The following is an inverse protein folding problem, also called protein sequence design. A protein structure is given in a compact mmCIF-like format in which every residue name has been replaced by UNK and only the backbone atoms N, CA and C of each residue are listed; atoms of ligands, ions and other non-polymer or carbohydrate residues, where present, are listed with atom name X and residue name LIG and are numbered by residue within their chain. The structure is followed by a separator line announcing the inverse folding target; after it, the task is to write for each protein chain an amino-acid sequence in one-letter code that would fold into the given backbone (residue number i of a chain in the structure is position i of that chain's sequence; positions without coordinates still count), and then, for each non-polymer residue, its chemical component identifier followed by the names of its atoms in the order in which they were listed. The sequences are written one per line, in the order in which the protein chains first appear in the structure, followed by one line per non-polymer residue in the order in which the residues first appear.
data_IF_790074714344
#
_entry.id   IF_790074714344
#
_cell.length_a   1.000
_cell.length_b   1.000
_cell.length_c   1.000
_cell.angle_alpha   90.00
_cell.angle_beta   90.00
_cell.angle_gamma   90.00
#
_symmetry.space_group_name_H-M   'P 1'
#
loop_
_entity.id
_entity.type
_entity.pdbx_description
1 polymer ?
#
# COMPACT_ATOMS: atom_id res chain seq x y z
N UNK A 1 -32.91 -31.81 5.68
CA UNK A 1 -33.21 -31.27 4.27
C UNK A 1 -32.87 -29.61 4.84
N UNK A 2 -32.51 -28.83 3.87
CA UNK A 2 -32.44 -27.58 3.83
C UNK A 2 -31.62 -27.41 2.80
N UNK A 3 -31.92 -27.67 1.55
CA UNK A 3 -30.84 -27.16 0.56
C UNK A 3 -30.61 -25.61 0.12
N UNK A 4 -29.22 -24.93 0.24
CA UNK A 4 -29.10 -24.27 -0.87
C UNK A 4 -29.33 -24.25 -2.13
N UNK A 5 -29.96 -23.35 -2.63
CA UNK A 5 -30.57 -22.79 -3.90
C UNK A 5 -29.26 -22.38 -4.43
N UNK A 6 -28.23 -23.07 -5.16
CA UNK A 6 -27.37 -22.41 -6.09
C UNK A 6 -28.52 -22.01 -7.50
N UNK A 7 -28.02 -20.72 -7.19
CA UNK A 7 -28.65 -20.22 -9.10
C UNK A 7 -27.93 -20.79 -10.11
N UNK A 8 -28.04 -21.55 -11.12
CA UNK A 8 -26.78 -22.05 -12.03
C UNK A 8 -26.83 -20.46 -12.72
N UNK A 9 -25.04 -20.30 -12.84
CA UNK A 9 -24.29 -19.39 -13.45
C UNK A 9 -24.58 -19.49 -14.96
N UNK A 10 -25.11 -18.36 -15.95
CA UNK A 10 -24.95 -18.95 -16.82
C UNK A 10 -23.64 -18.97 -17.62
N UNK A 11 -23.95 -20.36 -18.66
CA UNK A 11 -22.30 -19.96 -19.04
C UNK A 11 -22.28 -19.71 -20.71
N UNK A 12 -21.82 -19.32 -21.23
CA UNK A 12 -21.88 -18.26 -22.86
C UNK A 12 -21.27 -19.37 -23.38
N UNK A 13 -22.16 -19.83 -24.12
CA UNK A 13 -21.73 -20.70 -25.49
C UNK A 13 -21.22 -20.52 -26.97
N UNK A 14 -22.29 -19.06 -27.10
CA UNK A 14 -21.91 -18.34 -28.48
C UNK A 14 -20.97 -17.79 -28.19
N UNK A 15 -19.97 -16.89 -29.83
CA UNK A 15 -18.76 -15.73 -29.66
C UNK A 15 -19.29 -14.59 -29.62
N UNK A 16 -20.32 -14.28 -29.42
CA UNK A 16 -21.13 -13.04 -29.21
C UNK A 16 -21.25 -12.96 -28.01
N UNK A 17 -21.54 -13.83 -26.91
CA UNK A 17 -22.03 -14.23 -25.85
C UNK A 17 -20.23 -14.06 -25.32
N UNK A 18 -19.58 -14.89 -25.06
CA UNK A 18 -17.81 -14.57 -24.95
C UNK A 18 -17.33 -13.43 -25.04
N UNK A 19 -17.53 -12.56 -26.52
CA UNK A 19 -16.98 -11.05 -26.25
C UNK A 19 -18.13 -10.69 -25.38
N UNK A 20 -19.37 -10.32 -24.94
CA UNK A 20 -19.92 -9.82 -23.97
C UNK A 20 -18.94 -9.68 -22.53
N UNK A 21 -18.49 -11.36 -23.06
CA UNK A 21 -17.91 -11.25 -20.92
C UNK A 21 -16.29 -10.97 -21.10
N UNK A 22 -15.75 -10.61 -22.06
CA UNK A 22 -14.76 -10.39 -22.75
C UNK A 22 -14.98 -8.74 -22.42
N UNK A 23 -15.85 -8.12 -22.75
CA UNK A 23 -15.97 -6.68 -22.46
C UNK A 23 -16.00 -5.89 -21.12
N UNK A 24 -16.82 -6.98 -20.54
CA UNK A 24 -17.63 -6.98 -19.52
C UNK A 24 -16.15 -6.88 -18.14
N UNK A 25 -15.29 -8.00 -18.51
CA UNK A 25 -14.11 -7.85 -17.90
C UNK A 25 -13.24 -6.93 -18.16
N UNK A 26 -12.96 -6.31 -19.20
CA UNK A 26 -12.04 -5.45 -19.55
C UNK A 26 -12.73 -4.11 -19.06
N UNK A 27 -14.11 -3.67 -18.76
CA UNK A 27 -14.85 -2.73 -17.76
C UNK A 27 -14.54 -2.85 -16.83
N UNK A 28 -14.54 -3.79 -15.96
CA UNK A 28 -13.82 -4.66 -14.25
C UNK A 28 -12.60 -4.09 -14.06
N UNK A 29 -11.86 -4.05 -15.35
CA UNK A 29 -10.24 -4.35 -15.30
C UNK A 29 -9.69 -2.56 -15.46
N UNK A 30 -10.58 -1.53 -16.26
CA UNK A 30 -10.56 -0.27 -16.04
C UNK A 30 -11.29 0.48 -14.72
N UNK A 31 -11.35 -0.37 -14.12
CA UNK A 31 -11.59 0.18 -12.31
C UNK A 31 -10.24 0.69 -11.66
N UNK A 32 -10.28 1.76 -11.19
CA UNK A 32 -9.48 2.12 -10.10
C UNK A 32 -8.99 0.91 -9.21
N UNK A 33 -10.06 0.34 -8.59
CA UNK A 33 -9.77 -1.12 -7.77
C UNK A 33 -8.88 -1.82 -8.13
N UNK A 34 -9.19 -2.33 -9.49
CA UNK A 34 -8.11 -3.26 -10.44
C UNK A 34 -6.65 -2.84 -11.18
N UNK A 35 -6.67 -1.42 -11.08
CA UNK A 35 -5.83 -1.20 -12.52
C UNK A 35 -4.61 -1.20 -11.43
N UNK A 36 -4.76 -1.02 -10.36
CA UNK A 36 -3.59 -0.51 -9.27
C UNK A 36 -2.64 -1.69 -9.25
N UNK A 37 -2.62 -3.29 -9.44
CA UNK A 37 -2.25 -3.92 -9.38
C UNK A 37 -1.63 -5.26 -10.28
N UNK A 38 -0.83 -5.23 -10.91
CA UNK A 38 -0.68 -5.72 -12.04
C UNK A 38 -1.20 -7.68 -12.06
N UNK A 39 -1.24 -8.23 -10.60
CA UNK A 39 -1.15 -9.18 -10.36
C UNK A 39 -3.02 -9.60 -10.57
N UNK A 40 -3.52 -8.59 -10.48
CA UNK A 40 -5.15 -8.70 -10.58
C UNK A 40 -5.75 -8.96 -11.64
N UNK A 41 -5.14 -8.16 -12.92
CA UNK A 41 -5.43 -8.14 -14.10
C UNK A 41 -5.28 -9.54 -15.03
N UNK A 42 -4.24 -9.73 -14.22
CA UNK A 42 -3.21 -11.06 -14.69
C UNK A 42 -4.19 -12.65 -14.63
N UNK A 43 -4.31 -12.40 -13.37
CA UNK A 43 -5.20 -13.33 -12.96
C UNK A 43 -6.93 -13.47 -13.19
N UNK A 44 -7.48 -12.41 -13.36
CA UNK A 44 -9.05 -12.13 -13.76
C UNK A 44 -9.01 -12.59 -15.07
N UNK A 45 -7.84 -12.22 -16.32
CA UNK A 45 -7.69 -12.22 -17.38
C UNK A 45 -7.75 -13.97 -17.81
N UNK A 46 -6.63 -14.46 -16.95
CA UNK A 46 -6.03 -15.78 -17.00
C UNK A 46 -7.23 -16.34 -16.89
N UNK A 47 -8.12 -16.53 -15.30
CA UNK A 47 -9.28 -17.57 -14.81
C UNK A 47 -9.94 -17.36 -15.79
N UNK A 48 -10.88 -16.11 -16.52
CA UNK A 48 -11.58 -15.99 -17.42
C UNK A 48 -11.59 -16.48 -18.98
N UNK A 49 -10.24 -16.60 -19.53
CA UNK A 49 -10.11 -17.17 -20.17
C UNK A 49 -9.92 -18.51 -20.54
N UNK A 50 -9.34 -19.17 -19.60
CA UNK A 50 -9.69 -20.79 -19.37
C UNK A 50 -10.87 -20.91 -18.77
N UNK A 51 -11.90 -20.62 -18.55
CA UNK A 51 -13.26 -20.78 -18.38
C UNK A 51 -14.08 -20.47 -19.75
N UNK A 52 -13.86 -19.85 -20.45
CA UNK A 52 -14.84 -19.34 -21.76
C UNK A 52 -14.17 -20.60 -22.73
N UNK A 53 -12.69 -21.36 -22.54
CA UNK A 53 -11.80 -21.84 -22.79
C UNK A 53 -12.36 -23.96 -22.97
N UNK A 54 -13.39 -23.37 -21.54
CA UNK A 54 -14.10 -24.58 -20.84
C UNK A 54 -13.10 -25.34 -20.16
N UNK A 55 -12.09 -24.89 -20.01
CA UNK A 55 -10.62 -25.32 -19.22
C UNK A 55 -10.69 -25.44 -17.68
N UNK A 56 -12.27 -25.60 -17.01
CA UNK A 56 -12.21 -24.97 -15.88
C UNK A 56 -10.97 -25.97 -14.68
N UNK A 57 -11.07 -26.80 -15.09
CA UNK A 57 -9.93 -28.28 -14.31
C UNK A 57 -8.51 -27.60 -14.12
N UNK A 58 -8.11 -26.43 -15.17
CA UNK A 58 -6.89 -26.00 -15.17
C UNK A 58 -6.71 -24.71 -13.89
N UNK A 59 -7.98 -24.83 -13.32
CA UNK A 59 -8.35 -24.09 -12.59
C UNK A 59 -7.93 -23.90 -11.08
N UNK A 60 -7.33 -24.66 -10.74
CA UNK A 60 -6.30 -25.37 -9.58
C UNK A 60 -5.54 -24.80 -8.65
N UNK A 61 -5.29 -24.10 -6.79
CA UNK A 61 -4.79 -23.62 -6.69
C UNK A 61 -3.34 -23.80 -7.32
N UNK A 62 -2.79 -24.81 -7.26
CA UNK A 62 -1.79 -24.90 -7.62
C UNK A 62 -1.44 -24.81 -8.85
N UNK A 63 -2.11 -25.05 -9.66
CA UNK A 63 -1.59 -24.76 -11.38
C UNK A 63 -1.91 -23.05 -11.35
N UNK A 64 -2.27 -22.15 -10.77
CA UNK A 64 -2.85 -21.14 -10.93
C UNK A 64 -1.09 -20.18 -9.67
N UNK A 65 -0.94 -20.60 -9.01
CA UNK A 65 0.14 -20.15 -8.14
C UNK A 65 1.68 -20.38 -9.17
N UNK A 66 1.29 -21.49 -10.31
CA UNK A 66 2.65 -21.64 -10.97
C UNK A 66 2.17 -20.66 -12.30
N UNK A 67 0.77 -20.97 -12.93
CA UNK A 67 1.14 -19.94 -14.03
C UNK A 67 0.90 -18.74 -14.00
N UNK A 68 0.58 -17.94 -12.74
CA UNK A 68 0.20 -16.58 -12.46
C UNK A 68 1.35 -15.89 -11.60
N UNK A 69 1.68 -16.74 -10.52
CA UNK A 69 2.42 -16.48 -9.14
C UNK A 69 3.89 -16.78 -9.39
N UNK A 70 4.74 -17.90 -10.41
CA UNK A 70 5.19 -18.46 -11.13
C UNK A 70 6.28 -19.24 -9.82
N UNK A 71 5.39 -20.09 -9.04
CA UNK A 71 5.62 -20.75 -8.30
C UNK A 71 6.32 -21.86 -8.63
N UNK A 72 6.99 -22.84 -8.19
CA UNK A 72 7.55 -23.90 -8.54
C UNK A 72 6.75 -24.95 -8.77
N UNK A 73 6.55 -26.22 -9.27
CA UNK A 73 5.65 -26.94 -9.28
C UNK A 73 5.43 -27.69 -8.21
N UNK A 74 6.59 -27.96 -7.13
CA UNK A 74 6.57 -28.82 -5.61
C UNK A 74 6.28 -27.74 -5.01
N UNK A 75 5.58 -26.23 -4.77
CA UNK A 75 5.58 -25.72 -3.31
C UNK A 75 3.91 -26.22 -2.94
N UNK A 76 4.13 -26.35 -1.71
CA UNK A 76 3.34 -26.14 -0.54
C UNK A 76 1.90 -25.08 -0.52
N UNK A 77 0.40 -25.44 -0.85
CA UNK A 77 -0.25 -24.47 -0.94
C UNK A 77 -0.86 -24.36 0.10
N UNK A 78 -0.71 -24.94 1.19
CA UNK A 78 -0.71 -25.04 2.59
C UNK A 78 0.52 -23.81 3.36
N UNK A 79 1.23 -23.97 2.92
CA UNK A 79 2.20 -23.09 3.64
C UNK A 79 2.47 -21.47 2.43
N UNK A 80 2.10 -21.67 1.64
CA UNK A 80 1.82 -20.29 0.94
C UNK A 80 0.23 -20.24 0.45
N UNK A 81 -0.52 -19.36 0.94
CA UNK A 81 -1.53 -19.43 0.46
C UNK A 81 -2.28 -17.96 -0.42
N UNK A 82 -1.15 -17.60 -1.59
CA UNK A 82 -0.93 -16.40 -2.25
C UNK A 82 -2.11 -16.41 -3.09
N UNK A 83 -2.66 -17.22 -3.85
CA UNK A 83 -3.50 -17.65 -4.63
C UNK A 83 -5.04 -17.23 -3.84
N UNK A 84 -4.91 -18.25 -2.51
CA UNK A 84 -6.64 -17.72 -1.96
C UNK A 84 -6.14 -16.47 -1.53
N UNK A 85 -5.63 -15.86 -0.86
CA UNK A 85 -5.72 -14.50 -0.41
C UNK A 85 -5.87 -13.54 -1.72
N UNK A 86 -5.41 -13.83 -2.65
CA UNK A 86 -5.46 -13.08 -4.04
C UNK A 86 -6.60 -12.88 -4.60
N UNK A 87 -7.26 -14.29 -4.29
CA UNK A 87 -8.62 -14.45 -4.71
C UNK A 87 -9.91 -13.97 -3.68
N UNK A 88 -9.08 -13.85 -2.44
CA UNK A 88 -10.15 -13.39 -1.83
C UNK A 88 -10.14 -12.10 -1.54
N UNK A 89 -9.17 -11.16 -2.24
CA UNK A 89 -9.43 -9.95 -2.30
C UNK A 89 -9.74 -9.14 -3.78
N UNK A 90 -9.86 -10.46 -4.56
CA UNK A 90 -10.25 -10.16 -6.16
C UNK A 90 -11.88 -10.38 -6.05
N UNK A 91 -12.29 -11.45 -5.33
CA UNK A 91 -13.55 -11.30 -4.66
C UNK A 91 -14.59 -10.33 -3.92
N UNK A 92 -13.90 -9.70 -2.98
CA UNK A 92 -14.05 -8.41 -2.80
C UNK A 92 -14.33 -6.87 -2.77
N UNK A 93 -13.28 -6.97 -3.86
CA UNK A 93 -13.50 -5.80 -4.54
C UNK A 93 -14.36 -6.16 -6.02
N UNK A 94 -14.76 -6.94 -6.50
CA UNK A 94 -15.81 -7.58 -7.50
C UNK A 94 -17.01 -6.92 -6.50
N UNK A 95 -17.21 -7.71 -5.60
CA UNK A 95 -18.63 -7.56 -4.73
C UNK A 95 -18.76 -5.78 -4.11
N UNK A 96 -17.50 -4.96 -4.41
CA UNK A 96 -17.56 -3.47 -3.92
C UNK A 96 -17.80 -3.00 -5.21
N UNK A 97 -17.77 -3.09 -6.34
CA UNK A 97 -17.61 -2.77 -8.11
C UNK A 97 -19.06 -3.23 -8.33
N UNK A 98 -19.89 -3.96 -8.08
CA UNK A 98 -21.38 -4.15 -8.37
C UNK A 98 -22.27 -3.30 -7.17
N UNK A 99 -21.50 -3.44 -6.42
CA UNK A 99 -22.40 -2.50 -5.03
C UNK A 99 -22.89 -0.97 -5.86
N UNK A 100 -22.26 -0.64 -6.23
CA UNK A 100 -22.91 0.48 -6.86
C UNK A 100 -23.76 0.59 -7.74
N UNK A 101 -24.41 1.83 -7.41
CA UNK A 101 -25.91 1.85 -8.64
C UNK A 101 -25.21 2.05 -9.78
N UNK A 102 -24.45 2.66 -10.62
CA UNK A 102 -23.92 2.74 -11.87
C UNK A 102 -23.78 1.23 -12.59
N UNK A 103 -23.19 0.22 -11.47
CA UNK A 103 -23.05 -1.24 -12.21
C UNK A 103 -24.01 -2.25 -12.57
N UNK A 104 -25.21 -1.34 -12.08
CA UNK A 104 -26.64 -2.74 -11.79
C UNK A 104 -26.98 -2.75 -12.80
N UNK A 105 -26.64 -2.69 -14.07
CA UNK A 105 -27.36 -3.38 -15.21
C UNK A 105 -26.84 -3.62 -16.15
N UNK A 106 -25.26 -4.14 -15.46
CA UNK A 106 -24.29 -4.96 -15.97
C UNK A 106 -24.07 -6.05 -16.06
N UNK A 107 -23.12 -7.07 -17.09
CA UNK A 107 -23.40 -8.81 -16.57
C UNK A 107 -22.72 -8.63 -15.52
N UNK A 108 -22.98 -9.76 -14.44
CA UNK A 108 -22.08 -9.66 -13.12
C UNK A 108 -21.05 -10.76 -13.34
N UNK A 109 -19.84 -10.74 -13.18
CA UNK A 109 -18.77 -11.69 -12.78
C UNK A 109 -18.59 -11.66 -11.41
N UNK A 110 -18.58 -12.93 -11.14
CA UNK A 110 -18.50 -13.02 -9.30
C UNK A 110 -17.59 -14.82 -9.48
N UNK A 111 -17.18 -14.96 -8.12
CA UNK A 111 -16.62 -16.10 -8.12
C UNK A 111 -17.11 -17.25 -6.59
N UNK A 112 -17.25 -18.35 -6.75
CA UNK A 112 -18.13 -18.65 -5.15
C UNK A 112 -16.92 -18.97 -4.45
N UNK A 113 -17.37 -18.89 -3.07
CA UNK A 113 -16.48 -19.18 -2.22
C UNK A 113 -15.76 -20.87 -2.34
N UNK A 114 -14.40 -21.47 -2.28
CA UNK A 114 -13.63 -22.16 -2.26
C UNK A 114 -13.50 -23.08 -3.76
N UNK A 115 -13.93 -21.58 -5.36
CA UNK A 115 -13.99 -22.48 -6.38
C UNK A 115 -13.02 -20.89 -6.57
N UNK A 116 -12.10 -21.30 -7.71
CA UNK A 116 -11.27 -20.16 -8.88
C UNK A 116 -11.80 -20.04 -10.36
N UNK A 117 -13.12 -20.82 -10.34
CA UNK A 117 -14.12 -20.75 -11.83
C UNK A 117 -15.10 -19.81 -11.42
N UNK A 118 -14.97 -18.65 -12.71
CA UNK A 118 -15.68 -17.52 -12.59
C UNK A 118 -17.14 -18.36 -12.65
N UNK A 119 -18.38 -17.07 -12.15
CA UNK A 119 -19.70 -17.38 -12.90
C UNK A 119 -20.25 -16.01 -13.60
N UNK A 120 -21.33 -15.73 -14.50
CA UNK A 120 -21.23 -15.07 -15.07
C UNK A 120 -23.21 -15.30 -15.03
N UNK A 121 -23.82 -14.25 -14.56
CA UNK A 121 -25.06 -13.37 -14.38
C UNK A 121 -25.36 -12.56 -15.44
N UNK A 122 -26.02 -12.94 -16.63
CA UNK A 122 -26.57 -11.84 -17.66
C UNK A 122 -27.78 -10.81 -16.63
N UNK A 123 -27.66 -9.71 -17.03
CA UNK A 123 -28.55 -8.66 -16.60
C UNK A 123 -29.90 -9.31 -17.16
N UNK A 124 -30.79 -10.09 -16.81
CA UNK A 124 -31.61 -10.34 -17.00
C UNK A 124 -32.89 -8.65 -16.94
N UNK A 125 -33.24 -8.69 -17.75
CA UNK A 125 -34.94 -7.66 -17.65
C UNK A 125 -35.46 -7.78 -16.83
N UNK A 126 -35.41 -6.38 -15.60
CA UNK A 126 -37.08 -6.15 -14.84
C UNK A 126 -36.87 -6.92 -13.67
N UNK A 127 -36.31 -6.20 -12.32
CA UNK A 127 -36.45 -6.70 -11.01
C UNK A 127 -35.83 -5.14 -10.86
N UNK A 128 -36.68 -4.41 -10.67
CA UNK A 128 -36.31 -2.80 -9.82
C UNK A 128 -36.67 -3.35 -8.20
N UNK A 129 -35.83 -3.00 -7.25
CA UNK A 129 -36.15 -2.27 -6.32
C UNK A 129 -37.36 -1.34 -6.24
N UNK A 130 -38.85 -1.95 -6.23
CA UNK A 130 -40.06 -0.85 -5.82
C UNK A 130 -40.09 -0.17 -4.30
N UNK A 131 -39.91 1.18 -4.41
CA UNK A 131 -39.90 2.20 -3.39
C UNK A 131 -41.20 1.92 -2.77
N UNK A 132 -41.43 1.22 -2.02
CA UNK A 132 -43.10 1.25 -0.95
C UNK A 132 -43.23 2.39 -0.37
N UNK A 133 -44.39 3.33 -1.27
CA UNK A 133 -45.17 4.24 -1.50
C UNK A 133 -46.27 3.63 -0.55
N UNK A 134 -46.74 4.44 0.57
CA UNK A 134 -47.69 4.23 1.40
C UNK A 134 -49.17 4.34 0.42
N UNK A 135 -49.82 3.30 0.25
CA UNK A 135 -51.72 3.64 0.16
C UNK A 135 -52.27 2.90 0.77
N UNK A 136 -52.69 3.92 2.01
CA UNK A 136 -54.24 3.69 2.43
C UNK A 136 -55.15 3.76 1.28
N UNK A 137 -56.61 2.92 1.43
CA UNK A 137 -57.19 3.15 2.42
C UNK A 137 -58.07 1.94 2.52
N UNK A 138 -59.59 1.49 2.45
CA UNK A 138 -59.98 0.63 3.82
C UNK A 138 -60.86 -0.31 3.53
N UNK A 139 -60.91 -1.49 3.81
CA UNK A 139 -62.50 -2.50 3.66
C UNK A 139 -62.83 -2.87 4.87
N UNK A 140 -64.35 -2.35 6.00
CA UNK A 140 -65.44 -2.89 6.35
C UNK A 140 -65.18 -4.49 6.73
N UNK A 141 -65.32 -3.87 8.36
CA UNK A 141 -66.12 -5.15 9.23
C UNK A 141 -67.79 -5.26 8.53
N UNK A 142 -68.17 -6.36 8.55
CA UNK A 142 -69.43 -6.54 8.73
C UNK A 142 -69.56 -8.46 9.46
N UNK A 143 -70.14 -8.66 10.37
CA UNK A 143 -70.07 -9.20 11.61
C UNK A 143 -70.83 -10.84 11.28
N UNK A 144 -70.70 -11.69 12.41
CA UNK A 144 -71.80 -12.88 12.08
C UNK A 144 -71.64 -13.08 14.31
N UNK A 145 -72.44 -12.75 14.36
CA UNK A 145 -73.16 -13.07 15.71
C UNK A 145 -72.62 -14.87 16.60
N UNK A 146 -72.35 -15.19 17.91
CA UNK A 146 -73.02 -16.02 18.34
C UNK A 146 -73.72 -17.33 18.41
N UNK A 147 -72.42 -18.37 19.39
CA UNK A 147 -73.61 -18.88 19.65
C UNK A 147 -73.07 -19.88 21.09
N UNK A 148 -73.36 -20.22 21.89
CA UNK A 148 -73.39 -20.80 23.49
C UNK A 148 -73.23 -22.18 23.67
N UNK A 149 -71.59 -22.54 24.62
CA UNK A 149 -71.77 -23.63 26.38
C UNK A 149 -72.88 -24.68 25.94
N UNK A 150 -72.17 -26.21 26.33
CA UNK A 150 -72.39 -25.85 27.60
C UNK A 150 -71.41 -26.93 28.31
N UNK A 151 -71.29 -26.52 29.67
CA UNK A 151 -70.90 -27.54 30.97
C UNK A 151 -69.85 -28.09 31.51
N UNK A 152 -69.24 -27.92 32.24
CA UNK A 152 -68.81 -28.50 34.16
C UNK A 152 -67.66 -29.72 34.05
N UNK A 153 -67.15 -29.23 34.91
CA UNK A 153 -66.10 -30.42 35.07
C UNK A 153 -65.17 -29.60 36.64
N UNK A 154 -64.90 -29.94 37.97
CA UNK A 154 -64.96 -29.16 38.95
C UNK A 154 -63.46 -30.25 38.61
N UNK A 155 -62.41 -29.48 39.20
CA UNK A 155 -61.10 -30.02 40.06
C UNK A 155 -60.33 -29.20 40.60
N UNK A 156 -59.50 -29.36 41.91
CA UNK A 156 -58.86 -28.59 42.39
C UNK A 156 -57.70 -27.99 42.25
N UNK A 157 -56.85 -26.70 42.46
CA UNK A 157 -55.41 -26.70 42.27
C UNK A 157 -54.02 -26.92 42.89
N UNK A 158 -53.27 -27.82 42.21
CA UNK A 158 -52.01 -28.33 42.68
C UNK A 158 -51.07 -26.93 42.61
N UNK A 159 -50.32 -26.85 43.24
CA UNK A 159 -48.52 -25.96 43.45
C UNK A 159 -47.89 -25.44 42.13
N UNK A 160 -48.03 -25.61 41.09
CA UNK A 160 -46.98 -25.26 40.70
C UNK A 160 -45.75 -24.36 40.74
N UNK A 161 -44.40 -24.82 40.79
CA UNK A 161 -43.52 -24.19 41.44
C UNK A 161 -42.97 -23.24 40.18
N UNK A 162 -42.77 -22.22 40.40
CA UNK A 162 -42.39 -21.18 39.32
C UNK A 162 -41.08 -21.26 38.76
N UNK A 163 -41.30 -21.84 37.10
CA UNK A 163 -40.27 -21.96 35.99
C UNK A 163 -39.10 -20.65 36.49
N UNK A 164 -38.21 -21.02 35.95
CA UNK A 164 -37.09 -19.52 35.92
C UNK A 164 -37.22 -18.92 34.69
N UNK A 165 -37.27 -17.71 35.17
CA UNK A 165 -37.75 -16.62 34.37
C UNK A 165 -36.78 -16.38 32.73
N UNK A 166 -37.36 -16.69 31.60
CA UNK A 166 -36.38 -17.07 30.70
C UNK A 166 -36.35 -15.25 30.17
N UNK A 167 -35.04 -14.84 29.96
CA UNK A 167 -34.33 -14.18 29.25
C UNK A 167 -35.21 -13.43 28.56
N UNK A 168 -35.77 -11.83 28.79
CA UNK A 168 -36.34 -11.05 27.50
C UNK A 168 -35.82 -11.36 26.69
N UNK A 169 -35.98 -11.73 25.18
CA UNK A 169 -35.45 -12.16 23.88
C UNK A 169 -34.76 -9.79 23.73
N UNK A 170 -35.44 -9.19 24.52
CA UNK A 170 -34.94 -8.01 24.58
C UNK A 170 -33.44 -7.78 25.33
N UNK A 171 -33.12 -8.62 26.15
CA UNK A 171 -31.85 -8.87 27.14
C UNK A 171 -30.77 -9.61 25.97
N UNK A 172 -31.28 -10.53 24.84
CA UNK A 172 -30.10 -11.27 24.02
C UNK A 172 -29.63 -10.41 22.80
N UNK A 173 -30.99 -9.74 22.41
CA UNK A 173 -30.53 -8.75 21.40
C UNK A 173 -30.06 -7.54 21.99
N UNK A 174 -29.99 -6.62 23.40
CA UNK A 174 -29.00 -6.27 23.88
C UNK A 174 -27.49 -6.06 24.25
N UNK A 175 -27.09 -7.73 24.12
CA UNK A 175 -26.05 -8.68 24.55
C UNK A 175 -25.56 -8.47 23.52
N UNK A 176 -26.63 -8.84 21.97
CA UNK A 176 -25.26 -9.12 20.88
C UNK A 176 -25.18 -7.45 20.61
N UNK A 177 -26.19 -7.18 20.48
CA UNK A 177 -25.10 -5.34 19.86
C UNK A 177 -24.11 -5.00 20.82
N UNK A 178 -23.94 -5.05 22.19
CA UNK A 178 -23.26 -4.48 22.80
C UNK A 178 -21.80 -5.21 22.22
N UNK A 179 -22.23 -6.77 21.47
CA UNK A 179 -20.65 -7.33 21.39
C UNK A 179 -20.61 -7.10 20.25
N UNK A 180 -21.23 -6.13 19.17
CA UNK A 180 -21.13 -5.91 17.63
C UNK A 180 -20.33 -4.61 17.82
N UNK A 181 -20.80 -3.96 18.73
CA UNK A 181 -20.51 -2.66 19.14
C UNK A 181 -18.90 -2.78 19.39
N UNK A 182 -18.69 -3.82 20.66
CA UNK A 182 -16.98 -4.21 21.03
C UNK A 182 -16.11 -4.92 19.65
N UNK A 183 -16.94 -5.37 19.18
CA UNK A 183 -16.09 -6.02 18.12
C UNK A 183 -15.91 -5.38 17.08
N UNK A 184 -16.80 -3.74 16.39
CA UNK A 184 -16.82 -3.29 15.78
C UNK A 184 -15.17 -1.94 16.38
N UNK A 185 -15.13 -1.81 17.46
CA UNK A 185 -14.27 -0.94 18.29
C UNK A 185 -12.81 -1.61 18.36
N UNK A 186 -12.83 -3.13 18.39
CA UNK A 186 -11.60 -3.92 18.33
C UNK A 186 -11.23 -3.65 16.76
N UNK A 187 -12.00 -3.95 16.12
CA UNK A 187 -11.93 -4.27 14.50
C UNK A 187 -10.64 -2.69 14.23
N UNK A 188 -11.87 -1.23 15.06
CA UNK A 188 -11.27 -0.12 14.54
C UNK A 188 -10.13 0.08 15.23
N UNK A 189 -9.70 -0.21 16.89
CA UNK A 189 -8.47 0.09 16.89
C UNK A 189 -7.09 -1.27 16.40
N UNK A 190 -7.59 -1.83 16.29
CA UNK A 190 -6.51 -3.15 15.47
C UNK A 190 -6.33 -2.67 14.29
N UNK A 191 -7.00 -2.12 13.61
CA UNK A 191 -7.14 -1.16 11.96
C UNK A 191 -6.41 0.11 12.23
N UNK A 192 -6.81 0.74 13.18
CA UNK A 192 -5.95 2.15 13.59
C UNK A 192 -4.44 1.91 14.38
N UNK A 193 -3.95 0.44 14.90
CA UNK A 193 -3.09 0.62 15.35
C UNK A 193 -2.02 0.27 14.10
N UNK A 194 -2.02 -0.77 13.06
CA UNK A 194 -1.13 -1.13 11.83
C UNK A 194 -1.49 0.30 11.41
N UNK A 195 -0.52 1.07 11.41
CA UNK A 195 0.08 2.04 10.07
C UNK A 195 0.88 1.24 9.25
N UNK A 196 0.65 1.85 7.84
CA UNK A 196 1.62 0.96 6.85
C UNK A 196 3.58 1.40 7.59
N UNK A 197 3.96 0.72 6.96
CA UNK A 197 5.03 1.03 6.95
C UNK A 197 5.95 2.60 6.13
N UNK A 198 4.61 2.88 5.12
CA UNK A 198 4.70 3.82 4.47
C UNK A 198 4.73 5.09 5.15
N UNK A 199 3.19 4.93 6.05
CA UNK A 199 2.43 5.64 7.05
C UNK A 199 3.29 5.94 7.86
N UNK A 200 4.26 4.95 8.82
CA UNK A 200 5.01 4.80 9.40
C UNK A 200 6.11 5.95 9.51
N UNK A 201 6.89 5.79 8.13
CA UNK A 201 7.64 5.91 7.67
C UNK A 201 7.23 7.94 7.17
N UNK A 202 6.82 8.24 6.64
CA UNK A 202 6.04 9.42 5.85
C UNK A 202 5.13 9.99 6.85
N UNK A 203 4.89 9.60 7.58
CA UNK A 203 3.71 10.43 7.99
C UNK A 203 3.92 11.45 9.25
N UNK A 204 4.88 12.01 9.79
CA UNK A 204 5.50 13.43 10.32
C UNK A 204 5.87 14.23 8.97
N UNK A 205 5.86 14.38 7.79
CA UNK A 205 6.26 15.21 6.58
C UNK A 205 4.82 15.22 6.15
N UNK A 206 3.44 14.16 5.69
CA UNK A 206 2.91 13.83 5.26
C UNK A 206 1.61 14.65 5.91
N UNK A 207 1.79 14.31 7.46
CA UNK A 207 0.89 14.68 8.94
C UNK A 207 1.02 16.57 8.43
N UNK A 208 1.91 17.08 8.14
CA UNK A 208 2.10 18.55 8.04
C UNK A 208 0.98 19.44 7.54
N UNK A 209 0.80 20.35 7.72
CA UNK A 209 0.03 21.63 6.92
C UNK A 209 0.88 22.12 5.91
N UNK A 210 2.28 22.32 6.53
CA UNK A 210 2.92 22.83 6.11
C UNK A 210 3.46 22.82 4.81
N UNK A 211 4.20 23.27 3.99
CA UNK A 211 4.66 23.20 2.54
C UNK A 211 5.91 22.73 2.74
N UNK A 212 6.17 21.67 1.83
CA UNK A 212 7.66 20.89 2.25
C UNK A 212 8.87 21.19 1.56
N UNK A 213 9.48 21.22 1.67
CA UNK A 213 11.00 21.89 0.62
C UNK A 213 11.48 20.44 0.41
N UNK A 214 11.47 20.29 -0.95
CA UNK A 214 12.63 19.14 -1.33
C UNK A 214 13.79 19.93 -1.87
N UNK A 215 14.32 19.87 -0.99
CA UNK A 215 16.48 20.58 -1.47
C UNK A 215 16.86 19.61 -2.13
N UNK A 216 17.56 20.06 -3.30
CA UNK A 216 18.50 18.88 -4.40
C UNK A 216 19.59 19.29 -4.59
N UNK A 217 20.54 18.65 -5.04
CA UNK A 217 22.07 19.20 -5.22
C UNK A 217 21.40 19.98 -6.80
N UNK A 218 22.27 21.08 -6.55
CA UNK A 218 22.61 22.02 -7.94
C UNK A 218 23.67 22.43 -8.03
N UNK A 219 24.38 22.77 -9.63
CA UNK A 219 26.04 23.02 -9.71
C UNK A 219 26.19 23.93 -10.83
N UNK A 220 26.84 24.92 -10.45
CA UNK A 220 27.21 25.73 -11.58
C UNK A 220 27.33 24.63 -13.22
N UNK A 221 26.98 25.89 -13.95
CA UNK A 221 27.62 25.15 -15.64
C UNK A 221 28.87 25.24 -15.37
N UNK A 222 29.34 23.50 -16.02
CA UNK A 222 30.77 23.08 -15.81
C UNK A 222 31.12 23.04 -14.94
N UNK A 223 30.67 22.73 -13.49
CA UNK A 223 31.61 21.71 -12.31
C UNK A 223 30.64 20.97 -11.98
N UNK A 224 31.20 19.49 -12.25
CA UNK A 224 30.89 18.08 -11.58
C UNK A 224 32.10 17.94 -10.40
N UNK A 225 31.09 18.93 -9.15
CA UNK A 225 31.96 18.33 -7.59
C UNK A 225 31.71 18.06 -7.13
N UNK A 226 31.89 16.96 -6.49
CA UNK A 226 31.36 16.14 -5.21
C UNK A 226 32.21 17.30 -4.19
N UNK A 227 31.30 17.08 -3.17
CA UNK A 227 31.71 17.91 -2.08
C UNK A 227 33.04 16.84 -0.90
N UNK A 228 33.85 17.50 -0.59
CA UNK A 228 34.63 16.92 1.15
C UNK A 228 33.25 16.30 1.95
N UNK A 229 32.75 15.24 2.42
CA UNK A 229 32.20 15.04 3.29
C UNK A 229 32.41 15.42 4.96
N UNK A 230 34.09 15.46 5.14
CA UNK A 230 34.13 16.10 6.51
C UNK A 230 33.94 17.15 6.29
N UNK A 231 34.37 18.45 5.55
CA UNK A 231 34.11 19.84 5.26
C UNK A 231 32.81 20.53 4.35
N UNK A 232 31.71 20.20 4.51
CA UNK A 232 30.92 20.27 3.34
C UNK A 232 30.39 22.48 3.60
N UNK A 233 31.24 22.41 2.36
CA UNK A 233 31.50 24.04 1.84
C UNK A 233 30.66 23.86 0.01
N UNK A 234 29.95 24.97 0.11
CA UNK A 234 29.49 25.21 -1.31
C UNK A 234 30.91 25.87 -1.61
N UNK A 235 31.33 25.16 -3.06
CA UNK A 235 32.45 26.22 -3.80
C UNK A 235 31.78 27.92 -3.87
N UNK A 236 32.97 28.15 -3.64
CA UNK A 236 32.58 30.09 -4.04
C UNK A 236 33.02 29.88 -5.56
N UNK A 237 31.82 30.28 -6.03
CA UNK A 237 32.00 30.16 -7.96
C UNK A 237 31.93 32.01 -8.28
N UNK A 238 32.78 32.83 -8.99
CA UNK A 238 32.45 33.75 -9.08
C UNK A 238 31.54 34.30 -9.73
N UNK A 239 30.63 35.54 -9.72
CA UNK A 239 29.07 35.39 -9.69
C UNK A 239 28.17 34.73 -9.65
N UNK A 240 26.41 34.95 -10.33
CA UNK A 240 25.68 33.92 -9.98
C UNK A 240 25.41 32.90 -11.26
N UNK A 241 26.39 32.21 -11.61
CA UNK A 241 25.85 31.43 -12.75
C UNK A 241 24.88 30.74 -12.70
N UNK A 242 23.55 30.57 -13.83
CA UNK A 242 22.66 30.02 -13.45
C UNK A 242 23.11 28.36 -13.28
N UNK A 243 22.50 28.11 -11.64
CA UNK A 243 22.33 26.88 -11.48
C UNK A 243 21.74 25.75 -12.61
N UNK A 244 22.47 24.31 -12.72
CA UNK A 244 22.07 23.36 -13.39
C UNK A 244 21.79 22.17 -12.34
N UNK A 245 20.40 21.41 -12.60
CA UNK A 245 20.41 20.32 -11.89
C UNK A 245 20.58 18.97 -12.67
N UNK A 246 21.06 18.30 -12.43
CA UNK A 246 21.58 16.97 -13.32
C UNK A 246 20.26 16.31 -13.73
N UNK A 247 19.91 16.14 -14.97
CA UNK A 247 18.65 15.19 -15.37
C UNK A 247 18.81 13.75 -14.70
N UNK A 248 19.18 13.15 -13.97
CA UNK A 248 19.13 12.22 -13.29
C UNK A 248 18.49 12.30 -12.02
N UNK A 249 18.04 13.39 -11.35
CA UNK A 249 17.39 13.75 -10.24
C UNK A 249 15.99 13.99 -10.98
N UNK A 250 15.77 14.39 -12.31
CA UNK A 250 14.63 14.31 -12.46
C UNK A 250 13.60 13.47 -12.35
N UNK A 251 13.56 11.78 -11.98
CA UNK A 251 13.11 10.85 -11.89
C UNK A 251 12.81 10.82 -10.48
N UNK A 252 13.84 11.10 -9.38
CA UNK A 252 13.72 10.90 -7.99
C UNK A 252 12.60 12.27 -7.82
N UNK A 253 13.08 13.38 -8.31
CA UNK A 253 12.32 14.29 -8.01
C UNK A 253 10.58 14.26 -7.92
N UNK A 254 10.69 13.90 -9.47
CA UNK A 254 8.79 13.45 -10.08
C UNK A 254 8.25 12.95 -9.59
N UNK A 255 8.92 11.50 -9.27
CA UNK A 255 8.32 10.67 -7.90
C UNK A 255 7.56 11.31 -6.52
N UNK A 256 8.59 11.86 -5.73
CA UNK A 256 8.63 12.53 -4.56
C UNK A 256 7.59 13.06 -5.23
N UNK A 257 7.60 14.15 -5.87
CA UNK A 257 6.49 15.45 -6.18
C UNK A 257 5.09 14.93 -6.44
N UNK A 258 5.21 13.89 -7.21
CA UNK A 258 4.09 12.91 -7.40
C UNK A 258 3.05 12.37 -6.37
N UNK A 259 4.02 11.57 -5.65
CA UNK A 259 3.75 10.79 -4.23
C UNK A 259 3.27 12.02 -3.34
N UNK A 260 3.75 13.59 -2.84
CA UNK A 260 3.05 14.27 -1.81
C UNK A 260 2.23 14.84 -2.35
N UNK A 261 1.88 14.61 -3.50
CA UNK A 261 0.77 15.60 -4.14
C UNK A 261 -0.27 14.98 -4.04
N UNK A 262 -0.21 13.60 -4.43
CA UNK A 262 -1.05 12.19 -4.41
C UNK A 262 -1.45 12.45 -2.56
N UNK A 263 -0.90 12.90 -1.88
CA UNK A 263 -1.17 12.91 -0.25
C UNK A 263 -1.65 13.96 -0.19
N UNK A 264 -2.06 15.04 -0.83
CA UNK A 264 -2.59 16.28 -0.69
C UNK A 264 -1.65 17.44 -0.04
N UNK A 265 -0.17 17.08 -0.09
CA UNK A 265 0.89 18.03 0.59
C UNK A 265 1.35 19.01 -0.72
N UNK A 266 1.55 20.23 -0.56
CA UNK A 266 2.06 20.99 -1.20
C UNK A 266 3.77 20.85 -1.23
N UNK A 267 4.31 21.10 -1.97
CA UNK A 267 6.21 21.08 -1.85
C UNK A 267 6.45 21.95 -3.28
N UNK A 268 7.22 22.52 -2.43
CA UNK A 268 7.84 23.46 -3.18
C UNK A 268 9.86 22.59 -3.61
N UNK A 269 10.74 22.54 -4.90
CA UNK A 269 11.69 22.21 -5.11
C UNK A 269 12.42 22.83 -5.05
N UNK A 270 14.01 23.07 -4.97
CA UNK A 270 14.91 24.32 -4.77
C UNK A 270 16.46 23.73 -4.73
N UNK A 271 17.11 23.89 -5.26
CA UNK A 271 18.81 23.62 -5.19
C UNK A 271 19.30 24.43 -4.03
N UNK A 272 20.33 23.43 -4.00
CA UNK A 272 21.05 23.52 -2.36
C UNK A 272 21.98 25.05 -2.19
N UNK A 273 22.48 25.83 -3.67
CA UNK A 273 22.44 26.92 -3.83
C UNK A 273 21.88 28.45 -3.28
N UNK A 274 20.66 27.68 -3.38
CA UNK A 274 19.58 29.00 -3.01
C UNK A 274 18.77 28.52 -1.76
N UNK A 275 19.24 27.33 -0.95
CA UNK A 275 18.53 26.76 0.24
C UNK A 275 19.22 27.08 1.41
N UNK A 276 18.53 28.12 2.28
CA UNK A 276 18.91 28.90 3.40
C UNK A 276 18.72 28.08 4.49
N UNK A 277 19.60 28.42 6.06
CA UNK A 277 19.14 27.35 7.22
C UNK A 277 17.25 27.97 7.44
N UNK A 278 17.31 29.47 7.05
CA UNK A 278 15.80 30.13 7.40
C UNK A 278 15.17 29.32 6.39
N UNK A 279 15.39 28.93 5.27
CA UNK A 279 14.58 28.14 4.64
C UNK A 279 14.06 26.73 4.91
N UNK A 280 14.97 25.72 5.59
CA UNK A 280 15.07 24.63 6.59
C UNK A 280 14.37 24.76 7.81
N UNK A 281 14.44 26.12 8.63
CA UNK A 281 13.64 26.16 9.53
C UNK A 281 12.20 26.11 9.38
N UNK A 282 11.81 26.49 8.32
CA UNK A 282 10.32 27.14 7.94
C UNK A 282 9.28 25.75 7.65
N UNK A 283 9.64 24.56 7.69
CA UNK A 283 8.76 23.66 7.48
C UNK A 283 9.66 22.13 7.50
N UNK A 284 8.71 21.32 7.16
CA UNK A 284 9.88 20.11 6.85
C UNK A 284 10.11 19.75 5.74
N UNK A 285 11.17 18.89 5.63
CA UNK A 285 12.03 19.04 4.66
C UNK A 285 12.49 17.53 3.79
N UNK A 286 12.81 17.25 2.79
CA UNK A 286 13.04 16.38 2.37
C UNK A 286 14.64 16.47 1.83
N UNK A 287 15.66 16.11 1.70
CA UNK A 287 17.32 16.46 1.42
C UNK A 287 17.13 15.23 0.30
N UNK A 288 17.33 15.94 -0.77
CA UNK A 288 17.82 14.33 -2.17
C UNK A 288 19.60 14.59 -2.40
N UNK A 289 20.05 13.45 -2.68
CA UNK A 289 21.35 13.56 -2.75
C UNK A 289 22.22 13.51 -1.93
N UNK A 290 23.90 13.09 -1.98
CA UNK A 290 24.78 13.27 -1.13
C UNK A 290 25.67 13.87 -1.40
N UNK A 291 26.98 13.63 -1.78
CA UNK A 291 28.27 14.82 -1.99
C UNK A 291 27.66 15.64 -3.02
N UNK A 292 26.60 15.90 -3.95
CA UNK A 292 26.56 17.09 -4.41
C UNK A 292 25.42 17.43 -3.59
N UNK A 293 25.41 17.56 -2.30
CA UNK A 293 24.19 18.03 -1.82
C UNK A 293 24.71 18.49 -0.47
N UNK A 294 24.81 19.87 -0.09
CA UNK A 294 25.88 20.17 1.07
C UNK A 294 24.73 19.72 2.38
N UNK A 295 23.55 19.96 2.41
CA UNK A 295 22.70 20.44 4.14
C UNK A 295 22.39 18.51 4.05
N UNK A 296 22.53 17.64 2.88
CA UNK A 296 23.03 16.39 3.11
C UNK A 296 24.17 16.15 4.07
N UNK A 297 25.27 16.56 3.32
CA UNK A 297 26.26 16.19 4.18
C UNK A 297 26.19 16.53 5.95
N UNK A 298 25.80 18.44 5.67
CA UNK A 298 25.45 18.98 7.10
C UNK A 298 24.79 18.02 8.35
N UNK A 299 23.64 17.76 7.71
CA UNK A 299 22.34 16.65 8.89
C UNK A 299 23.26 15.46 8.86
N UNK A 300 23.85 14.90 8.27
CA UNK A 300 24.49 13.49 8.43
C UNK A 300 25.88 13.38 9.14
N UNK A 301 26.48 13.96 9.02
CA UNK A 301 28.07 14.12 9.82
C UNK A 301 28.15 13.56 11.15
N UNK A 302 27.18 14.42 12.03
CA UNK A 302 27.19 13.66 13.58
C UNK A 302 26.41 12.13 13.35
N UNK A 303 25.59 11.83 12.28
CA UNK A 303 25.24 10.55 12.94
C UNK A 303 25.55 9.62 12.66
N UNK A 304 24.96 8.48 13.21
CA UNK A 304 25.91 6.98 13.37
C UNK A 304 26.69 6.41 11.81
N UNK A 305 25.74 6.49 11.14
CA UNK A 305 25.45 6.22 9.70
C UNK A 305 26.23 8.01 8.52
N UNK A 306 27.40 8.03 8.07
CA UNK A 306 27.44 9.60 7.83
C UNK A 306 28.40 9.06 6.37
N UNK A 307 28.25 10.05 5.20
CA UNK A 307 28.94 10.29 4.27
C UNK A 307 30.41 10.39 4.68
N UNK A 308 31.49 9.44 4.11
CA UNK A 308 33.23 9.81 3.86
C UNK A 308 33.85 9.46 2.54
N UNK A 309 35.05 9.79 2.64
CA UNK A 309 35.34 9.94 1.39
C UNK A 309 36.98 9.84 1.38
N UNK A 310 37.35 9.59 0.01
CA UNK A 310 39.15 9.98 -0.21
C UNK A 310 39.18 10.44 -1.44
N UNK A 311 39.35 11.99 -1.10
CA UNK A 311 38.77 12.84 -2.66
C UNK A 311 40.00 12.59 -3.70
N UNK A 312 41.31 12.22 -3.14
CA UNK A 312 42.49 11.87 -4.36
C UNK A 312 42.32 10.58 -4.89
N UNK A 313 41.88 9.35 -4.26
CA UNK A 313 41.30 7.98 -4.54
C UNK A 313 40.23 8.32 -5.42
N UNK A 314 39.13 9.58 -5.73
CA UNK A 314 37.81 9.41 -5.62
C UNK A 314 36.81 7.85 -5.41
N UNK A 315 37.09 7.93 -4.06
CA UNK A 315 36.46 6.75 -3.41
C UNK A 315 35.61 7.22 -2.15
N UNK A 316 34.55 6.94 -2.06
CA UNK A 316 33.50 7.23 -1.43
C UNK A 316 32.49 6.32 -0.91
N UNK A 317 32.29 6.52 0.46
CA UNK A 317 31.21 5.20 1.18
C UNK A 317 30.28 5.84 2.43
N UNK A 318 29.82 4.87 2.92
CA UNK A 318 28.58 4.99 4.16
C UNK A 318 29.58 4.79 5.35
N UNK A 319 29.74 5.47 5.83
CA UNK A 319 31.45 5.15 7.08
C UNK A 319 29.81 4.79 8.85
N UNK A 320 29.75 3.65 9.23
CA UNK A 320 29.65 3.59 10.26
C UNK A 320 30.41 3.86 11.58
N UNK A 321 29.68 5.15 12.16
CA UNK A 321 31.02 5.64 13.31
C UNK A 321 31.37 4.44 14.17
N UNK A 322 30.45 3.13 14.81
CA UNK A 322 30.46 2.80 15.85
C UNK A 322 31.60 1.64 15.45
N UNK A 323 31.95 0.94 13.75
CA UNK A 323 32.81 0.38 13.46
C UNK A 323 33.88 1.44 12.35
N UNK A 324 34.30 1.96 12.74
CA UNK A 324 35.61 3.19 12.15
C UNK A 324 36.72 2.29 11.52
N UNK A 325 36.34 2.59 9.81
CA UNK A 325 37.52 2.26 8.91
C UNK A 325 36.97 0.98 8.24
N UNK A 326 35.64 0.17 8.77
CA UNK A 326 35.08 -0.44 7.79
C UNK A 326 34.37 0.31 6.63
N UNK A 327 34.92 -0.13 6.03
CA UNK A 327 34.45 0.46 4.38
C UNK A 327 33.55 -0.35 3.59
N UNK A 328 32.98 -1.17 3.84
CA UNK A 328 32.02 -2.73 3.35
C UNK A 328 31.05 -1.61 2.38
N UNK A 329 30.45 -0.58 2.93
CA UNK A 329 29.66 0.09 2.33
C UNK A 329 30.32 1.88 1.32
N UNK A 330 31.32 1.02 0.49
CA UNK A 330 32.16 1.55 -0.50
C UNK A 330 31.35 1.95 -1.78
N UNK A 331 31.81 2.86 -2.67
CA UNK A 331 31.59 2.86 -4.26
C UNK A 331 32.59 3.50 -4.56
N UNK A 332 33.74 2.77 -5.60
CA UNK A 332 34.44 3.32 -6.54
C UNK A 332 34.19 4.08 -8.02
N UNK A 333 33.64 5.52 -7.69
CA UNK A 333 33.13 6.17 -8.92
C UNK A 333 33.62 6.14 -10.09
N UNK A 334 35.29 5.41 -10.42
CA UNK A 334 35.92 5.47 -11.51
C UNK A 334 35.63 3.75 -12.39
N UNK A 335 35.04 3.13 -11.48
CA UNK A 335 34.03 1.98 -12.11
C UNK A 335 33.00 2.54 -12.61
N UNK A 336 32.52 2.12 -14.15
CA UNK A 336 31.44 3.50 -15.56
C UNK A 336 30.22 2.38 -14.83
N UNK A 337 29.23 2.96 -15.17
CA UNK A 337 27.74 3.01 -14.87
C UNK A 337 27.40 1.75 -15.20
N UNK A 338 28.02 1.36 -16.42
CA UNK A 338 27.54 -0.16 -17.14
C UNK A 338 28.05 -1.20 -16.70
N UNK A 339 28.95 -1.29 -16.16
CA UNK A 339 29.06 -2.56 -15.12
C UNK A 339 28.42 -2.96 -14.36
N UNK A 340 28.28 -4.30 -13.84
CA UNK A 340 27.64 -5.04 -12.38
C UNK A 340 28.11 -4.76 -11.58
N UNK A 341 27.15 -3.69 -10.44
CA UNK A 341 27.77 -3.29 -9.29
C UNK A 341 26.96 -3.04 -8.45
N UNK A 342 27.76 -2.87 -6.90
CA UNK A 342 26.89 -2.89 -5.60
C UNK A 342 26.88 -1.05 -5.32
N UNK A 343 25.81 -0.46 -5.17
CA UNK A 343 25.80 0.64 -4.80
C UNK A 343 24.68 1.15 -3.52
N UNK A 344 25.22 1.99 -3.09
CA UNK A 344 24.36 2.36 -1.35
C UNK A 344 23.74 3.61 -1.46
N UNK A 345 23.19 3.22 -0.41
CA UNK A 345 22.45 5.00 -0.13
C UNK A 345 22.11 5.05 1.75
N UNK A 346 21.87 6.03 1.53
CA UNK A 346 21.83 6.52 3.40
C UNK A 346 20.60 7.32 3.42
N UNK A 347 19.67 6.76 4.07
CA UNK A 347 18.37 6.95 4.22
C UNK A 347 18.24 7.60 6.17
N UNK A 348 17.74 8.51 6.26
CA UNK A 348 17.02 8.79 7.57
C UNK A 348 15.58 9.66 7.29
N UNK A 349 15.15 9.52 8.78
CA UNK A 349 13.79 9.93 9.12
C UNK A 349 14.19 10.31 10.88
N UNK A 350 14.19 11.42 10.82
CA UNK A 350 14.59 12.34 11.88
C UNK A 350 13.71 13.94 12.41
N UNK A 351 14.21 14.53 13.50
CA UNK A 351 13.73 16.17 13.92
C UNK A 351 15.18 16.48 13.72
N UNK A 352 15.26 17.44 12.83
CA UNK A 352 16.93 17.95 12.66
C UNK A 352 16.97 18.76 14.04
N UNK A 353 18.14 18.56 14.77
CA UNK A 353 18.44 19.60 16.25
C UNK A 353 18.51 20.90 15.68
N UNK A 354 19.38 21.45 14.59
CA UNK A 354 19.38 23.08 14.15
C UNK A 354 17.50 23.51 14.03
N UNK A 355 16.77 22.90 13.13
CA UNK A 355 15.78 23.12 12.89
C UNK A 355 14.57 23.28 13.49
N UNK A 356 14.32 22.02 14.25
CA UNK A 356 13.04 21.29 15.04
C UNK A 356 12.44 20.30 14.00
N UNK A 357 12.50 20.21 12.82
CA UNK A 357 11.87 20.22 11.81
C UNK A 357 11.74 18.62 11.35
N UNK A 358 10.87 18.18 11.20
CA UNK A 358 10.84 16.69 9.90
C UNK A 358 11.72 16.40 8.96
N UNK A 359 12.63 15.81 9.13
CA UNK A 359 13.62 15.84 8.28
C UNK A 359 13.57 14.50 7.50
N UNK A 360 13.82 14.47 6.51
CA UNK A 360 14.37 12.94 5.42
C UNK A 360 15.03 13.02 4.60
N UNK A 361 16.10 12.05 4.93
CA UNK A 361 17.40 11.94 4.00
C UNK A 361 17.43 10.89 2.61
N UNK A 362 17.31 11.14 1.52
CA UNK A 362 17.57 10.23 0.44
C UNK A 362 18.45 10.30 -0.33
N UNK A 363 19.88 10.02 0.31
CA UNK A 363 20.75 10.00 -0.15
C UNK A 363 21.93 8.82 -0.71
N UNK A 364 21.80 8.80 -1.90
CA UNK A 364 22.60 7.90 -2.91
C UNK A 364 24.22 8.50 -3.16
N UNK A 365 25.12 7.34 -3.12
CA UNK A 365 26.24 7.76 -3.61
C UNK A 365 26.62 7.72 -5.02
N UNK A 366 25.90 7.24 -5.79
CA UNK A 366 25.94 8.02 -7.62
C UNK A 366 23.95 7.96 -7.32
N UNK A 367 24.37 8.98 -8.97
CA UNK A 367 23.02 9.16 -9.30
C UNK A 367 21.63 8.25 -9.31
N UNK A 368 22.05 7.04 -9.59
CA UNK A 368 21.41 5.75 -9.76
C UNK A 368 20.78 5.55 -8.55
N UNK A 369 21.48 5.44 -7.53
CA UNK A 369 21.40 5.10 -6.40
C UNK A 369 20.22 6.05 -5.81
N UNK A 370 19.95 7.07 -6.15
CA UNK A 370 18.56 8.34 -5.69
C UNK A 370 17.46 7.93 -6.10
N UNK A 371 17.47 7.38 -6.88
CA UNK A 371 15.70 6.35 -7.94
C UNK A 371 15.64 5.70 -6.91
N UNK A 372 17.02 4.37 -6.81
CA UNK A 372 16.55 3.00 -6.66
C UNK A 372 15.88 3.58 -5.01
N UNK A 373 17.03 4.30 -3.91
CA UNK A 373 16.07 4.29 -2.96
C UNK A 373 14.59 5.25 -2.65
N UNK A 374 14.44 6.37 -3.47
CA UNK A 374 13.01 7.04 -3.88
C UNK A 374 12.03 5.54 -3.81
N UNK A 375 11.94 4.79 -5.18
CA UNK A 375 11.20 3.76 -5.58
C UNK A 375 11.31 2.72 -4.12
N UNK A 376 11.82 2.35 -3.38
CA UNK A 376 11.89 1.76 -2.31
C UNK A 376 11.23 2.25 -1.03
N UNK A 377 11.66 3.93 -1.08
CA UNK A 377 10.85 4.46 0.14
C UNK A 377 9.61 4.76 0.13
N UNK A 378 8.82 4.68 -1.59
CA UNK A 378 7.69 4.33 -2.28
C UNK A 378 6.76 3.22 -1.62
N UNK A 379 7.62 2.25 -1.63
CA UNK A 379 7.29 0.65 -1.97
C UNK A 379 6.46 0.23 -0.17
N UNK A 380 5.56 0.56 0.36
CA UNK A 380 5.04 0.11 1.65
C UNK A 380 5.73 -1.35 2.25
N UNK A 381 5.58 -2.30 0.96
CA UNK A 381 6.29 -3.56 1.09
C UNK A 381 7.39 -3.55 1.17
N UNK A 382 8.39 -2.98 0.79
CA UNK A 382 9.97 -2.57 0.74
C UNK A 382 10.35 -2.06 2.14
N UNK A 383 9.61 -1.01 2.50
CA UNK A 383 9.59 -0.81 3.75
C UNK A 383 9.55 -1.68 4.85
N UNK A 384 9.25 -2.81 4.60
CA UNK A 384 8.44 -3.78 6.29
C UNK A 384 9.88 -4.72 6.35
N UNK A 385 11.24 -4.36 5.33
CA UNK A 385 12.56 -4.52 5.72
C UNK A 385 12.75 -3.95 6.93
N UNK A 386 12.23 -3.04 7.18
CA UNK A 386 12.80 -1.97 8.98
C UNK A 386 11.63 -3.26 10.20
N UNK A 387 10.83 -3.86 9.72
CA UNK A 387 10.04 -4.76 10.88
C UNK A 387 11.02 -5.96 11.10
N UNK A 388 12.32 -6.32 10.47
CA UNK A 388 12.89 -7.52 10.92
C UNK A 388 14.37 -6.96 11.36
N UNK A 389 14.92 -5.76 10.74
CA UNK A 389 16.67 -4.76 11.02
C UNK A 389 16.69 -4.08 12.17
N UNK A 390 15.27 -3.15 12.61
CA UNK A 390 15.36 -2.50 13.10
C UNK A 390 14.02 -2.25 14.32
N UNK A 391 14.51 -2.22 15.44
CA UNK A 391 13.30 -1.99 16.52
C UNK A 391 11.99 -2.17 16.40
N UNK A 392 11.13 -2.78 16.67
CA UNK A 392 9.67 -2.04 16.56
C UNK A 392 9.27 -0.87 16.92
N UNK A 393 10.21 -0.24 17.65
CA UNK A 393 9.88 1.42 17.54
C UNK A 393 10.26 2.73 17.10
N UNK A 394 11.00 2.12 15.69
CA UNK A 394 11.36 2.70 14.60
C UNK A 394 10.22 3.40 13.78
N UNK A 395 8.91 3.21 14.16
CA UNK A 395 7.87 3.73 13.60
C UNK A 395 7.57 5.10 14.05
N UNK A 396 7.97 5.36 15.29
CA UNK A 396 7.79 6.92 15.90
C UNK A 396 9.14 7.43 16.66
N UNK A 397 10.44 6.99 16.56
CA UNK A 397 11.53 7.66 16.51
C UNK A 397 12.23 8.05 15.17
N UNK A 398 13.19 8.42 15.98
CA UNK A 398 14.61 8.48 14.40
C UNK A 398 14.83 7.76 13.86
N UNK A 399 15.16 7.46 12.76
CA UNK A 399 15.38 6.37 12.06
C UNK A 399 16.77 6.71 11.24
N UNK A 400 17.55 5.56 10.79
CA UNK A 400 18.71 5.99 9.62
C UNK A 400 18.83 4.39 9.52
N UNK A 401 19.27 4.29 7.76
CA UNK A 401 19.47 3.19 7.26
C UNK A 401 20.28 2.94 6.05
N UNK A 402 21.13 2.54 6.10
CA UNK A 402 21.75 2.06 4.58
C UNK A 402 21.17 0.98 3.71
N UNK A 403 21.00 1.36 2.20
CA UNK A 403 20.40 0.35 1.45
C UNK A 403 21.45 -0.31 0.69
N UNK A 404 21.12 -1.06 0.22
CA UNK A 404 22.39 -1.97 -0.60
C UNK A 404 21.55 -2.51 -2.07
N UNK A 405 22.12 -1.47 -2.97
CA UNK A 405 21.21 -1.93 -4.43
C UNK A 405 22.38 -2.44 -5.01
N UNK A 406 21.83 -3.21 -6.16
CA UNK A 406 22.85 -4.00 -7.06
C UNK A 406 22.13 -3.99 -8.22
N UNK A 407 22.72 -3.65 -9.58
CA UNK A 407 22.89 -3.36 -10.77
C UNK A 407 23.55 -4.68 -11.49
N UNK A 408 22.21 -5.08 -12.21
CA UNK A 408 23.03 -6.50 -13.06
C UNK A 408 22.21 -6.56 -14.03
N UNK A 409 23.08 -6.29 -15.24
CA UNK A 409 22.79 -6.09 -16.92
C UNK A 409 21.67 -5.08 -16.95
N UNK A 410 21.77 -3.84 -16.66
CA UNK A 410 21.69 -2.35 -16.65
C UNK A 410 20.06 -2.58 -15.58
N UNK A 411 19.63 -3.79 -14.90
CA UNK A 411 18.75 -3.78 -14.17
C UNK A 411 18.70 -3.33 -12.68
N UNK A 412 18.21 -2.84 -12.21
CA UNK A 412 17.93 -2.76 -10.20
C UNK A 412 18.04 -4.21 -9.77
N UNK A 413 18.28 -4.71 -9.20
CA UNK A 413 18.06 -5.77 -8.38
C UNK A 413 17.12 -5.32 -7.08
N UNK A 414 16.40 -5.95 -6.41
CA UNK A 414 15.51 -5.13 -5.25
C UNK A 414 16.36 -5.09 -4.29
N UNK A 415 16.53 -3.64 -4.05
CA UNK A 415 17.47 -2.57 -2.78
C UNK A 415 16.95 -3.77 -1.49
N UNK A 416 17.61 -4.13 -0.61
CA UNK A 416 17.99 -4.43 0.94
C UNK A 416 18.37 -3.52 1.65
N UNK A 417 17.74 -3.52 2.92
CA UNK A 417 18.52 -2.86 4.68
C UNK A 417 19.47 -3.57 4.72
N UNK A 418 20.85 -2.70 4.63
CA UNK A 418 22.07 -4.42 5.40
C UNK A 418 22.38 -3.15 6.70
N UNK A 419 21.76 -2.14 7.03
CA UNK A 419 21.97 -1.96 8.67
C UNK A 419 20.86 -0.87 9.09
N UNK A 420 20.79 -0.66 10.18
CA UNK A 420 19.63 0.27 10.53
C UNK A 420 19.91 0.86 11.95
N UNK A 421 19.59 2.41 12.14
CA UNK A 421 19.54 2.53 13.91
C UNK A 421 18.76 3.32 14.04
N UNK A 422 18.14 3.14 15.14
CA UNK A 422 16.71 3.54 15.72
C UNK A 422 17.35 4.32 17.32
N UNK A 423 16.72 6.19 17.03
CA UNK A 423 17.00 7.00 18.72
C UNK A 423 15.94 7.90 19.09
#
# INVERSE_FOLDING_TARGET
MEGQTTTPGWIPQTDAEKSAVLNQLDRLLADPSFARSQRYPSFLRFVVSRALAGESDLLKERILGIEIFGRKPDYDTTEDPIVRVTATKIRKRILAYYARPEHYSELKLSFPAGSYVPIFESPLEGSQPEPAAEHLLPVSMDGIEAQQSPKNGEAEPFPVAKAPARPSWKIIWAAMFCLLIIAAVCVLVWRGERKSAFDAFWGSLLGSHQNILLCIGDEPRGTVALMDASNPVLPSVPGNPPSIVDVDNVGPVSAIVKMLSTHGQESTVQGQRRTTLSNLSGGPTILLGAYNNVWTLRFTQNMRFHFADEMESKTYWIEDRNNPGNRAWMRDIRMQATETGTDYALVARFRAPDTGQPTVVIAGISHYSNLAAVNFLLSAEALRQLDAIASPHWRDANLEFVLKMTKVDGHTGTPAIVAADVW
#
